data_IF_966677174187
#
_entry.id   IF_966677174187
#
_cell.length_a   1.000
_cell.length_b   1.000
_cell.length_c   1.000
_cell.angle_alpha   90.00
_cell.angle_beta   90.00
_cell.angle_gamma   90.00
#
_symmetry.space_group_name_H-M   'P 1'
#
loop_
_entity.id
_entity.type
_entity.pdbx_description
1 polymer ?
#
# COMPACT_ATOMS: atom_id res chain seq x y z
N UNK A 1 -11.87 -17.54 -16.26
CA UNK A 1 -11.59 -17.93 -14.69
C UNK A 1 -9.99 -17.39 -14.52
N UNK A 2 -9.22 -18.44 -14.98
CA UNK A 2 -8.23 -18.38 -15.66
C UNK A 2 -7.32 -17.58 -16.16
N UNK A 3 -7.59 -16.96 -17.17
CA UNK A 3 -7.56 -15.74 -18.35
C UNK A 3 -7.80 -14.37 -16.82
N UNK A 4 -8.98 -14.55 -16.81
CA UNK A 4 -9.28 -13.51 -15.57
C UNK A 4 -7.73 -13.24 -14.47
N UNK A 5 -7.30 -14.20 -13.68
CA UNK A 5 -6.60 -14.65 -12.47
C UNK A 5 -5.14 -13.93 -13.22
N UNK A 6 -4.99 -14.18 -14.23
CA UNK A 6 -3.58 -14.06 -15.26
C UNK A 6 -3.59 -12.38 -15.49
N UNK A 7 -4.82 -11.96 -16.07
CA UNK A 7 -5.14 -10.50 -15.86
C UNK A 7 -4.96 -9.38 -14.62
N UNK A 8 -5.68 -10.19 -13.88
CA UNK A 8 -5.94 -9.20 -12.06
C UNK A 8 -4.46 -9.81 -11.59
N UNK A 9 -3.21 -10.72 -12.02
CA UNK A 9 -2.23 -11.36 -10.98
C UNK A 9 -2.50 -11.57 -10.05
N UNK A 10 -3.57 -12.26 -9.78
CA UNK A 10 -4.13 -12.60 -8.83
C UNK A 10 -4.23 -14.46 -8.48
N UNK A 11 -3.61 -14.91 -7.16
CA UNK A 11 -3.30 -16.15 -6.77
C UNK A 11 -5.21 -16.88 -6.56
N UNK A 12 -5.98 -15.99 -6.55
CA UNK A 12 -7.36 -16.55 -5.63
C UNK A 12 -8.13 -15.70 -6.73
N UNK A 13 -9.71 -16.59 -7.32
CA UNK A 13 -10.99 -15.42 -7.05
C UNK A 13 -12.05 -16.30 -6.63
N UNK A 14 -13.03 -15.79 -5.98
CA UNK A 14 -13.94 -16.16 -5.57
C UNK A 14 -15.37 -16.68 -6.96
N UNK A 15 -15.17 -17.35 -7.06
CA UNK A 15 -16.92 -17.96 -8.13
C UNK A 15 -17.83 -17.50 -7.64
N UNK A 16 -18.62 -16.58 -6.52
CA UNK A 16 -19.40 -16.34 -5.90
C UNK A 16 -19.51 -14.65 -6.22
N UNK A 17 -18.48 -13.99 -6.04
CA UNK A 17 -18.05 -12.95 -5.88
C UNK A 17 -16.78 -12.65 -6.79
N UNK A 18 -16.63 -12.52 -7.96
CA UNK A 18 -15.11 -12.26 -8.51
C UNK A 18 -14.45 -10.84 -7.92
N UNK A 19 -14.88 -10.10 -7.28
CA UNK A 19 -13.92 -8.84 -6.90
C UNK A 19 -13.83 -9.16 -5.43
N UNK A 20 -14.72 -9.94 -4.60
CA UNK A 20 -13.93 -10.25 -3.06
C UNK A 20 -12.85 -10.96 -2.89
N UNK A 21 -12.43 -10.77 -1.94
CA UNK A 21 -11.14 -11.44 -1.23
C UNK A 21 -11.38 -12.15 -0.49
N UNK A 22 -10.75 -13.43 -0.14
CA UNK A 22 -10.55 -14.18 1.25
C UNK A 22 -9.60 -13.49 2.02
N UNK A 23 -10.35 -12.88 3.21
CA UNK A 23 -9.35 -12.13 4.10
C UNK A 23 -9.81 -12.98 5.73
N UNK A 24 -8.96 -12.69 6.19
CA UNK A 24 -9.17 -12.90 7.88
C UNK A 24 -10.23 -12.76 8.54
N UNK A 25 -10.75 -13.49 8.99
CA UNK A 25 -12.45 -12.68 9.98
C UNK A 25 -12.37 -13.86 11.12
N UNK A 26 -11.68 -13.46 12.37
CA UNK A 26 -11.88 -14.24 13.80
C UNK A 26 -11.41 -15.22 13.95
N UNK A 27 -10.12 -15.68 13.22
CA UNK A 27 -9.54 -17.30 13.19
C UNK A 27 -9.96 -17.69 11.80
N UNK A 28 -10.61 -17.41 11.35
CA UNK A 28 -11.08 -18.20 10.11
C UNK A 28 -10.54 -17.37 8.58
N UNK A 29 -10.96 -17.69 7.43
CA UNK A 29 -10.72 -16.92 6.30
C UNK A 29 -12.33 -17.13 5.37
N UNK A 30 -12.75 -16.06 5.51
CA UNK A 30 -14.10 -15.57 4.78
C UNK A 30 -13.88 -15.11 3.40
N UNK A 31 -14.82 -15.09 2.69
CA UNK A 31 -14.86 -14.38 1.29
C UNK A 31 -15.51 -12.89 1.61
N UNK A 32 -15.04 -11.68 1.46
CA UNK A 32 -15.08 -10.18 2.08
C UNK A 32 -14.45 -9.34 1.77
N UNK A 33 -15.32 -8.21 2.11
CA UNK A 33 -14.62 -6.51 1.43
C UNK A 33 -14.15 -6.10 2.85
N UNK A 34 -13.24 -4.83 2.99
CA UNK A 34 -13.01 -4.39 4.12
C UNK A 34 -13.44 -3.13 3.86
N UNK A 35 -14.38 -2.89 5.06
CA UNK A 35 -15.45 -1.38 5.01
C UNK A 35 -14.31 -0.42 5.77
N UNK A 36 -13.89 0.74 5.61
CA UNK A 36 -13.43 1.58 6.35
C UNK A 36 -13.97 2.54 6.65
N UNK A 37 -14.27 2.99 7.80
CA UNK A 37 -15.22 4.09 8.33
C UNK A 37 -14.69 5.22 8.65
N UNK A 38 -15.21 6.25 8.49
CA UNK A 38 -14.66 7.83 9.11
C UNK A 38 -16.21 8.11 9.83
N UNK A 39 -15.88 8.44 11.30
CA UNK A 39 -16.87 8.30 12.18
C UNK A 39 -16.41 9.67 13.31
N UNK A 40 -17.56 10.81 13.66
CA UNK A 40 -17.20 11.87 13.83
C UNK A 40 -17.25 11.22 15.72
N UNK A 41 -15.99 12.11 16.41
CA UNK A 41 -15.40 12.04 18.04
C UNK A 41 -16.92 11.94 18.68
N UNK A 42 -17.52 13.15 18.31
CA UNK A 42 -18.87 13.82 19.35
C UNK A 42 -20.65 13.46 19.57
N UNK A 43 -20.08 13.15 17.75
CA UNK A 43 -21.87 13.04 17.33
C UNK A 43 -22.10 11.06 17.17
N UNK A 44 -20.36 10.34 16.61
CA UNK A 44 -20.98 9.02 16.40
C UNK A 44 -21.36 9.08 15.09
N UNK A 45 -21.79 9.78 13.87
CA UNK A 45 -22.20 9.90 12.86
C UNK A 45 -21.25 9.32 12.12
N UNK A 46 -21.41 8.41 11.21
CA UNK A 46 -20.61 7.66 10.68
C UNK A 46 -20.76 9.14 8.71
N UNK A 47 -19.25 9.65 9.09
CA UNK A 47 -18.90 10.76 7.86
C UNK A 47 -18.81 10.30 6.68
N UNK A 48 -17.98 9.33 6.34
CA UNK A 48 -17.30 8.52 5.24
C UNK A 48 -17.15 7.37 5.46
N UNK A 49 -16.86 6.20 4.23
CA UNK A 49 -16.67 4.92 3.92
C UNK A 49 -16.18 5.04 2.86
N UNK A 50 -15.26 3.80 2.95
CA UNK A 50 -14.49 3.06 1.38
C UNK A 50 -14.77 1.40 1.74
N UNK A 51 -15.45 0.73 0.68
CA UNK A 51 -15.39 -0.94 0.56
C UNK A 51 -14.18 -0.78 -0.27
N UNK A 52 -13.42 -1.98 0.10
CA UNK A 52 -12.43 -2.28 -0.55
C UNK A 52 -12.33 -4.11 -0.66
N UNK A 53 -11.07 -4.64 -1.96
CA UNK A 53 -10.50 -5.97 -1.40
C UNK A 53 -9.63 -6.06 -1.18
N UNK A 54 -8.85 -5.14 -0.55
CA UNK A 54 -7.59 -4.80 0.38
C UNK A 54 -7.33 -5.93 1.47
N UNK A 55 -7.16 -6.72 1.80
CA UNK A 55 -7.04 -7.24 3.38
C UNK A 55 -6.13 -6.29 4.28
N UNK A 56 -5.53 -6.08 3.88
CA UNK A 56 -4.32 -4.72 5.03
C UNK A 56 -5.50 -3.19 4.94
N UNK A 57 -5.81 -2.59 6.21
CA UNK A 57 -5.48 -1.51 6.89
C UNK A 57 -4.85 -0.62 5.95
N UNK A 58 -3.47 -0.67 5.90
CA UNK A 58 -2.88 0.36 5.92
C UNK A 58 -2.68 0.82 4.01
N UNK A 59 -2.70 2.35 4.13
CA UNK A 59 -3.05 3.31 3.17
C UNK A 59 -4.33 3.53 2.74
N UNK A 60 -5.13 3.50 3.17
CA UNK A 60 -6.86 4.15 3.61
C UNK A 60 -7.31 4.65 4.23
N UNK A 61 -6.28 5.80 4.99
CA UNK A 61 -6.43 6.73 6.19
C UNK A 61 -6.61 7.69 5.29
N UNK A 62 -5.58 8.18 4.38
CA UNK A 62 -5.37 9.33 3.62
C UNK A 62 -6.95 9.22 2.40
N UNK A 63 -7.06 8.17 2.17
CA UNK A 63 -8.00 8.40 1.03
C UNK A 63 -9.65 8.27 1.94
N UNK A 64 -9.47 7.74 3.10
CA UNK A 64 -11.16 8.12 3.53
C UNK A 64 -10.90 9.51 4.35
N UNK A 65 -9.89 10.06 4.63
CA UNK A 65 -10.31 11.40 5.10
C UNK A 65 -10.13 12.55 4.05
N UNK A 66 -9.64 12.02 2.62
CA UNK A 66 -9.85 13.09 1.54
C UNK A 66 -11.41 12.79 1.20
N UNK A 67 -11.70 11.59 1.35
CA UNK A 67 -13.15 11.50 0.85
C UNK A 67 -14.60 12.06 2.08
N UNK A 68 -13.99 12.38 3.41
CA UNK A 68 -14.61 13.31 4.06
C UNK A 68 -14.58 14.80 4.32
N UNK A 69 -13.30 15.20 3.97
CA UNK A 69 -13.29 16.33 3.52
C UNK A 69 -13.95 16.78 2.16
N UNK A 70 -14.15 16.17 1.32
CA UNK A 70 -15.13 16.57 -0.15
C UNK A 70 -16.42 16.78 0.69
N UNK A 71 -16.70 15.91 1.43
CA UNK A 71 -18.43 16.58 1.69
C UNK A 71 -18.12 17.24 2.77
N UNK A 72 -17.17 17.86 3.50
CA UNK A 72 -17.31 18.84 4.48
C UNK A 72 -16.47 19.91 4.61
N UNK A 73 -15.22 20.02 3.35
CA UNK A 73 -14.96 21.53 2.79
C UNK A 73 -13.61 20.51 3.25
N UNK A 74 -12.90 20.81 1.97
CA UNK A 74 -11.24 20.84 1.41
C UNK A 74 -10.41 21.29 2.32
N UNK A 75 -11.07 22.39 2.65
CA UNK A 75 -9.78 23.79 3.53
C UNK A 75 -10.41 23.12 5.35
N UNK A 76 -10.70 22.73 5.29
CA UNK A 76 -10.59 21.87 6.75
C UNK A 76 -9.94 21.31 7.20
N UNK A 77 -9.55 21.18 8.56
CA UNK A 77 -7.94 20.47 9.02
C UNK A 77 -9.07 19.27 9.86
N UNK A 78 -8.83 18.00 9.54
CA UNK A 78 -9.56 16.84 10.39
C UNK A 78 -8.79 16.54 11.43
N UNK A 79 -8.58 15.75 12.60
CA UNK A 79 -7.85 15.33 13.52
C UNK A 79 -8.81 13.76 13.39
N UNK A 80 -7.81 12.78 13.36
CA UNK A 80 -8.74 11.15 12.93
C UNK A 80 -8.05 10.22 14.01
N UNK A 81 -8.25 9.38 14.28
CA UNK A 81 -7.59 8.40 15.45
C UNK A 81 -8.02 7.40 15.04
N UNK A 82 -6.90 6.23 14.48
CA UNK A 82 -6.67 4.95 14.08
C UNK A 82 -6.40 3.91 15.22
N UNK A 83 -6.20 2.15 14.14
CA UNK A 83 -5.54 1.68 15.30
C UNK A 83 -4.57 1.15 14.48
N UNK A 84 -3.05 0.78 15.45
CA UNK A 84 -2.49 0.38 14.74
C UNK A 84 -2.16 -0.36 13.45
N UNK A 85 -3.10 -1.49 12.74
CA UNK A 85 -3.00 -1.64 11.64
C UNK A 85 -2.74 -1.01 10.77
N UNK A 86 -3.40 0.68 10.94
CA UNK A 86 -3.16 1.97 10.02
C UNK A 86 -1.71 2.97 9.86
N UNK A 87 -0.60 2.15 11.28
CA UNK A 87 0.51 2.72 11.22
C UNK A 87 1.35 2.37 9.88
N UNK A 88 1.40 3.73 8.90
CA UNK A 88 1.87 3.61 7.75
C UNK A 88 2.70 4.83 7.24
N UNK A 89 3.95 5.31 7.85
CA UNK A 89 4.46 6.51 7.59
C UNK A 89 4.28 7.23 6.14
N UNK A 90 4.05 6.43 5.04
CA UNK A 90 4.34 7.01 3.93
C UNK A 90 2.19 7.36 3.89
N UNK A 91 0.95 7.09 4.49
CA UNK A 91 0.09 7.08 4.41
C UNK A 91 -0.15 8.58 5.64
N UNK A 92 1.16 8.00 6.97
CA UNK A 92 0.11 9.25 7.81
C UNK A 92 1.30 10.26 6.87
N UNK A 93 1.90 10.45 5.96
CA UNK A 93 2.65 11.65 5.37
C UNK A 93 1.74 12.43 4.80
N UNK A 94 0.89 11.46 3.60
CA UNK A 94 -0.07 12.04 3.15
C UNK A 94 -1.25 12.55 3.65
N UNK A 95 -2.19 12.26 4.83
CA UNK A 95 -2.57 12.44 5.41
C UNK A 95 -2.30 14.08 6.14
N UNK A 96 -0.82 14.15 6.30
CA UNK A 96 -0.55 15.69 7.16
C UNK A 96 -0.45 16.64 5.93
N UNK A 97 0.19 16.42 4.25
CA UNK A 97 -0.27 16.68 3.04
C UNK A 97 -1.88 17.33 2.67
N UNK A 98 -2.60 16.53 3.15
CA UNK A 98 -4.18 16.46 2.83
C UNK A 98 -4.79 17.25 3.50
N UNK A 99 -4.36 17.96 4.94
CA UNK A 99 -5.20 18.90 5.99
C UNK A 99 -5.10 17.85 7.39
N UNK A 100 -5.20 16.52 7.03
CA UNK A 100 -4.99 15.44 7.99
C UNK A 100 -4.39 15.41 9.16
N UNK A 101 -4.59 15.78 10.84
CA UNK A 101 -3.99 15.14 11.44
C UNK A 101 -4.03 13.80 11.90
N UNK A 102 -2.93 12.96 11.68
CA UNK A 102 -3.04 11.35 11.71
C UNK A 102 -2.64 11.36 13.42
N UNK A 103 -3.59 10.42 14.18
CA UNK A 103 -3.45 10.05 15.63
C UNK A 103 -3.02 8.23 15.46
N UNK A 104 -2.33 7.47 15.58
CA UNK A 104 -2.58 6.11 14.89
C UNK A 104 -1.98 5.80 16.62
N UNK A 105 -2.35 4.24 16.82
CA UNK A 105 -2.00 3.76 17.79
C UNK A 105 -0.56 3.31 17.67
N UNK A 106 0.45 3.48 18.43
CA UNK A 106 1.96 3.16 17.69
C UNK A 106 2.38 1.78 18.72
N UNK A 107 2.38 1.10 17.82
CA UNK A 107 3.29 0.02 18.49
C UNK A 107 3.90 -0.08 19.74
N UNK A 108 4.62 0.94 20.28
CA UNK A 108 5.54 1.36 21.09
C UNK A 108 4.61 2.65 21.93
N UNK A 109 3.83 1.96 23.86
CA UNK A 109 2.77 2.48 24.02
C UNK A 109 3.41 3.78 25.04
N UNK A 110 4.70 4.04 24.91
CA UNK A 110 5.45 4.96 25.66
C UNK A 110 5.96 6.11 24.45
N UNK A 111 5.88 5.91 23.46
CA UNK A 111 6.35 6.70 22.13
C UNK A 111 5.07 7.91 22.54
N UNK A 112 5.52 8.94 22.29
CA UNK A 112 5.29 10.38 22.27
C UNK A 112 5.18 11.18 20.81
N UNK A 113 5.94 10.70 20.13
CA UNK A 113 6.25 11.02 18.80
C UNK A 113 6.34 9.79 17.51
N UNK A 114 5.89 9.85 16.61
CA UNK A 114 6.00 9.07 15.34
C UNK A 114 7.63 10.37 14.13
N UNK A 115 8.03 9.39 13.88
CA UNK A 115 9.20 10.08 12.75
C UNK A 115 8.37 9.80 11.24
N UNK A 116 8.22 11.20 10.45
CA UNK A 116 7.79 11.26 9.40
C UNK A 116 8.74 11.63 8.44
N UNK A 117 8.43 11.32 7.01
CA UNK A 117 9.48 11.54 5.82
C UNK A 117 8.70 12.09 4.53
N UNK A 118 8.82 13.51 3.69
CA UNK A 118 8.43 13.86 2.68
C UNK A 118 9.47 14.39 2.03
N UNK A 119 9.18 14.22 0.57
CA UNK A 119 10.47 14.96 -0.50
C UNK A 119 10.41 16.26 0.14
N UNK A 120 11.74 16.59 -0.51
CA UNK A 120 12.10 18.02 0.08
C UNK A 120 11.72 18.85 -1.21
N UNK A 121 11.48 20.07 -1.45
CA UNK A 121 11.16 20.81 -2.83
C UNK A 121 11.34 22.47 -1.94
N UNK A 122 12.56 22.98 -2.70
CA UNK A 122 12.68 24.26 -2.51
C UNK A 122 11.72 25.30 -2.73
N UNK A 123 11.34 26.04 -1.83
CA UNK A 123 10.29 27.12 -2.23
C UNK A 123 10.28 27.93 -0.72
N UNK A 124 10.18 29.51 -1.66
CA UNK A 124 9.94 30.72 -0.69
C UNK A 124 8.66 30.32 0.10
N UNK A 125 8.56 30.45 1.46
CA UNK A 125 7.00 30.56 1.83
C UNK A 125 6.52 31.67 2.19
N UNK A 126 5.96 32.15 1.64
CA UNK A 126 4.85 33.33 2.56
C UNK A 126 4.75 33.19 3.88
N UNK A 127 3.50 34.34 4.46
CA UNK A 127 3.27 34.24 5.71
C UNK A 127 1.77 33.77 5.33
N UNK A 128 1.42 34.35 4.26
CA UNK A 128 0.31 33.72 4.07
C UNK A 128 -0.04 32.45 3.74
N UNK A 129 0.34 32.32 3.21
CA UNK A 129 0.66 30.54 2.83
C UNK A 129 0.80 29.55 4.17
N UNK A 130 1.85 29.98 4.97
CA UNK A 130 2.00 29.21 6.14
C UNK A 130 0.82 29.51 6.85
N UNK A 131 -0.36 30.59 7.15
CA UNK A 131 -1.36 30.78 7.73
C UNK A 131 -2.59 29.71 7.08
N UNK A 132 -2.46 29.83 5.85
CA UNK A 132 -3.55 28.59 4.91
C UNK A 132 -3.66 27.51 5.25
N UNK A 133 -5.18 27.19 5.26
CA UNK A 133 -5.11 25.66 5.71
C UNK A 133 -5.66 24.79 4.54
N UNK A 134 -5.64 25.10 3.15
CA UNK A 134 -5.13 24.69 2.04
C UNK A 134 -4.58 23.84 1.59
N UNK A 135 -5.33 22.03 1.61
CA UNK A 135 -4.10 21.17 1.19
C UNK A 135 -3.13 21.27 0.27
N UNK A 136 -2.63 22.20 -0.42
CA UNK A 136 -1.70 22.67 -1.25
C UNK A 136 -0.59 23.05 -0.36
N UNK A 137 -1.01 24.18 0.42
CA UNK A 137 0.04 25.58 0.98
C UNK A 137 0.23 24.50 2.10
N UNK A 138 -0.66 23.90 2.51
CA UNK A 138 -0.09 23.24 3.55
C UNK A 138 1.08 21.83 2.98
N UNK A 139 0.77 21.20 2.04
CA UNK A 139 1.81 20.32 1.27
C UNK A 139 3.42 21.18 1.09
N UNK A 140 3.26 21.84 0.45
CA UNK A 140 4.10 23.35 0.25
C UNK A 140 5.02 23.83 0.94
N UNK A 141 4.48 24.23 2.23
CA UNK A 141 5.06 24.41 3.21
C UNK A 141 5.67 23.42 3.97
N UNK A 142 5.01 22.17 4.42
CA UNK A 142 5.78 21.00 4.35
C UNK A 142 7.17 20.51 3.99
N UNK A 143 6.94 20.32 2.75
CA UNK A 143 8.17 19.66 2.08
C UNK A 143 9.02 20.67 1.36
N UNK A 144 8.83 22.11 1.77
CA UNK A 144 9.95 23.42 1.94
C UNK A 144 10.61 23.20 3.67
N UNK A 145 9.65 22.31 4.29
CA UNK A 145 10.58 22.14 5.66
C UNK A 145 9.97 23.06 6.26
N UNK A 146 8.82 23.71 6.36
CA UNK A 146 8.24 24.72 7.41
C UNK A 146 7.22 24.17 7.36
N UNK A 147 6.72 25.04 9.48
CA UNK A 147 5.75 24.18 9.89
C UNK A 147 4.24 24.93 9.82
N UNK A 148 3.47 24.99 8.95
CA UNK A 148 1.85 25.27 8.68
C UNK A 148 1.59 25.59 10.61
N UNK A 149 0.82 26.85 9.87
CA UNK A 149 0.65 27.38 11.24
C UNK A 149 -0.34 26.88 11.99
N UNK A 150 -1.51 26.05 11.51
CA UNK A 150 -2.50 25.08 11.57
C UNK A 150 -1.70 23.71 12.81
N UNK A 151 -0.34 23.31 12.12
CA UNK A 151 0.36 21.90 12.63
C UNK A 151 1.35 22.64 13.96
N UNK A 152 1.01 23.80 14.43
CA UNK A 152 2.35 24.40 15.57
C UNK A 152 2.18 23.65 16.89
N UNK A 153 0.83 22.87 16.95
CA UNK A 153 0.55 22.37 18.24
C UNK A 153 0.67 20.84 18.37
N UNK A 154 0.90 20.12 16.95
CA UNK A 154 0.91 18.87 16.80
C UNK A 154 2.23 18.12 16.12
N UNK A 155 3.03 19.09 15.53
CA UNK A 155 4.40 18.85 14.86
C UNK A 155 5.41 19.81 15.69
N UNK A 156 6.16 18.48 16.55
CA UNK A 156 7.41 18.82 17.48
C UNK A 156 8.45 20.04 17.23
N UNK A 157 9.10 18.83 15.57
CA UNK A 157 10.41 19.55 14.90
C UNK A 157 10.18 19.01 13.34
N UNK A 158 10.75 20.12 12.71
CA UNK A 158 10.79 19.81 11.20
C UNK A 158 12.13 20.15 10.88
N UNK A 159 12.86 19.00 9.95
CA UNK A 159 14.31 19.22 9.70
C UNK A 159 14.87 18.46 8.40
N UNK A 160 15.28 19.50 7.54
CA UNK A 160 15.52 19.19 6.10
C UNK A 160 17.17 18.32 6.15
N UNK A 161 16.75 17.19 5.85
CA UNK A 161 18.21 15.95 6.03
C UNK A 161 18.52 15.77 4.62
N UNK A 162 19.80 15.65 4.45
CA UNK A 162 20.71 14.91 2.97
C UNK A 162 20.64 13.10 3.44
N UNK A 163 20.16 12.58 2.47
CA UNK A 163 19.97 11.00 2.18
C UNK A 163 21.20 11.07 0.99
N UNK A 164 21.84 9.99 1.56
CA UNK A 164 23.13 9.31 0.50
C UNK A 164 22.19 8.03 0.20
N UNK A 165 21.40 8.19 -0.98
CA UNK A 165 20.50 6.57 -1.95
C UNK A 165 21.67 6.11 -3.28
N UNK A 166 22.13 4.96 -2.97
CA UNK A 166 22.53 4.61 -3.80
C UNK A 166 21.30 3.70 -4.90
N UNK A 167 20.90 5.19 -6.53
CA UNK A 167 20.48 4.73 -7.40
C UNK A 167 21.07 3.88 -8.11
N UNK A 168 20.00 2.70 -7.86
CA UNK A 168 19.91 1.34 -8.93
C UNK A 168 19.25 2.52 -9.85
N UNK A 169 19.70 2.97 -11.10
CA UNK A 169 19.27 2.75 -12.11
C UNK A 169 17.96 1.85 -12.56
N UNK A 170 16.70 2.52 -12.43
CA UNK A 170 15.84 1.90 -12.86
C UNK A 170 15.71 2.93 -14.16
N UNK A 171 16.27 2.32 -15.72
CA UNK A 171 16.04 2.84 -16.64
C UNK A 171 15.09 3.62 -17.17
N UNK A 172 14.46 4.83 -17.12
CA UNK A 172 13.17 5.24 -17.27
C UNK A 172 13.21 5.19 -19.26
N UNK A 173 12.76 4.07 -19.66
CA UNK A 173 12.55 3.48 -20.32
C UNK A 173 11.27 2.32 -20.17
N UNK A 174 10.60 2.71 -20.81
CA UNK A 174 8.60 1.79 -20.70
C UNK A 174 9.60 0.33 -21.11
N UNK A 175 9.67 -0.67 -19.53
CA UNK A 175 10.03 -1.64 -19.56
C UNK A 175 9.24 -2.07 -20.25
N UNK A 176 9.55 -2.77 -21.79
CA UNK A 176 9.18 -3.71 -22.67
C UNK A 176 9.45 -4.99 -22.01
N UNK A 177 8.20 -5.50 -21.43
CA UNK A 177 8.12 -6.90 -20.81
C UNK A 177 9.18 -7.48 -22.06
N UNK A 178 10.43 -7.94 -21.57
CA UNK A 178 11.02 -9.04 -22.71
C UNK A 178 10.07 -10.57 -22.98
N UNK A 179 9.76 -11.20 -23.99
CA UNK A 179 8.68 -12.13 -23.54
C UNK A 179 9.99 -13.22 -23.85
N UNK A 180 9.14 -14.13 -22.97
CA UNK A 180 10.29 -15.94 -22.82
C UNK A 180 10.93 -15.83 -24.05
N UNK A 181 10.72 -15.84 -24.85
CA UNK A 181 11.28 -16.55 -26.48
C UNK A 181 12.71 -15.10 -27.11
N UNK A 182 12.04 -13.61 -26.50
CA UNK A 182 13.82 -13.10 -26.41
C UNK A 182 14.26 -13.09 -25.02
N UNK A 183 14.01 -13.89 -24.08
CA UNK A 183 15.19 -14.32 -23.19
C UNK A 183 15.26 -15.28 -23.35
N UNK A 184 14.93 -16.09 -23.74
CA UNK A 184 15.68 -17.29 -24.99
C UNK A 184 16.89 -16.83 -25.09
N UNK A 185 16.62 -16.13 -26.52
CA UNK A 185 17.65 -15.87 -27.85
C UNK A 185 18.74 -15.18 -26.97
N UNK A 186 18.49 -14.30 -26.42
CA UNK A 186 19.47 -13.39 -25.32
C UNK A 186 20.52 -14.47 -24.31
N UNK A 187 19.93 -15.24 -23.60
CA UNK A 187 20.74 -16.32 -22.73
C UNK A 187 21.46 -16.80 -23.77
N UNK A 188 20.77 -17.64 -25.61
CA UNK A 188 22.03 -17.88 -26.12
C UNK A 188 22.72 -17.23 -27.05
N UNK A 189 22.57 -15.94 -27.13
CA UNK A 189 24.03 -14.94 -27.53
C UNK A 189 24.78 -14.47 -26.88
N UNK A 190 24.13 -14.30 -25.21
CA UNK A 190 25.24 -14.04 -24.71
C UNK A 190 25.90 -15.40 -23.99
N UNK A 191 25.62 -16.34 -23.94
CA UNK A 191 26.14 -17.46 -23.54
C UNK A 191 26.01 -17.38 -21.88
N UNK A 192 24.84 -17.23 -21.30
CA UNK A 192 24.47 -16.93 -19.97
C UNK A 192 23.34 -17.43 -19.58
N UNK A 193 23.10 -17.96 -17.78
CA UNK A 193 21.78 -18.51 -17.67
C UNK A 193 20.91 -16.85 -17.08
N UNK A 194 20.06 -16.85 -17.77
CA UNK A 194 18.95 -15.50 -17.63
C UNK A 194 17.80 -15.77 -17.15
N UNK A 195 17.11 -15.13 -15.63
CA UNK A 195 16.52 -15.49 -14.95
C UNK A 195 14.88 -14.96 -15.38
N UNK A 196 14.04 -15.27 -16.24
CA UNK A 196 12.97 -15.00 -17.14
C UNK A 196 11.58 -14.80 -15.66
N UNK A 197 11.44 -13.09 -15.42
CA UNK A 197 10.69 -12.96 -14.54
C UNK A 197 9.32 -13.09 -14.41
N UNK A 198 8.77 -13.36 -15.90
CA UNK A 198 7.68 -13.32 -15.85
C UNK A 198 6.97 -15.07 -15.67
N UNK A 199 7.74 -15.70 -16.17
CA UNK A 199 7.40 -17.14 -15.61
C UNK A 199 8.25 -18.23 -14.41
N UNK A 200 9.15 -17.17 -13.77
CA UNK A 200 10.00 -17.63 -12.75
C UNK A 200 11.34 -19.01 -13.57
N UNK A 201 11.03 -19.16 -14.27
CA UNK A 201 12.29 -19.99 -15.10
C UNK A 201 13.95 -19.52 -15.42
N UNK A 202 14.51 -20.09 -15.89
CA UNK A 202 15.78 -19.93 -16.26
C UNK A 202 16.16 -19.95 -17.28
N UNK A 203 16.25 -19.19 -18.26
CA UNK A 203 17.06 -19.87 -19.54
C UNK A 203 18.55 -20.20 -19.43
N UNK A 204 19.06 -21.40 -20.10
CA UNK A 204 20.08 -21.59 -20.38
C UNK A 204 20.31 -21.24 -22.04
N UNK A 205 22.32 -21.19 -21.92
CA UNK A 205 23.00 -20.61 -23.06
C UNK A 205 22.46 -22.39 -24.11
N UNK A 206 21.87 -23.00 -24.02
CA UNK A 206 21.63 -23.25 -25.21
C UNK A 206 20.00 -23.83 -25.80
N UNK A 207 19.04 -22.47 -25.30
CA UNK A 207 17.84 -22.09 -25.67
C UNK A 207 16.84 -23.40 -24.65
N UNK A 208 17.20 -23.84 -23.64
CA UNK A 208 16.29 -24.55 -22.89
C UNK A 208 15.67 -23.86 -21.45
N UNK A 209 14.40 -23.91 -21.25
CA UNK A 209 14.00 -23.57 -20.57
C UNK A 209 14.00 -24.09 -18.69
N UNK A 210 14.92 -23.93 -17.42
CA UNK A 210 15.16 -24.73 -16.40
C UNK A 210 13.86 -24.27 -15.36
N UNK A 211 13.21 -25.31 -14.59
CA UNK A 211 12.23 -24.97 -13.65
C UNK A 211 12.94 -24.86 -12.61
N UNK A 212 12.52 -24.19 -11.62
CA UNK A 212 12.50 -24.22 -10.18
C UNK A 212 11.87 -25.62 -9.65
N UNK A 213 13.03 -26.49 -8.61
CA UNK A 213 12.94 -27.56 -8.20
C UNK A 213 12.92 -27.51 -6.44
N UNK A 214 13.73 -26.09 -6.08
CA UNK A 214 14.03 -26.56 -4.58
C UNK A 214 14.24 -25.10 -4.39
N UNK A 215 14.09 -24.88 -3.19
CA UNK A 215 14.48 -23.70 -2.42
C UNK A 215 15.58 -23.95 -1.11
N UNK A 216 16.22 -23.49 -1.17
CA UNK A 216 17.15 -23.46 -0.16
C UNK A 216 17.84 -22.05 1.03
N UNK A 217 18.72 -22.21 1.69
CA UNK A 217 18.65 -20.80 2.61
C UNK A 217 17.54 -20.65 3.07
N UNK A 218 16.51 -20.65 3.90
CA UNK A 218 15.06 -19.97 3.90
C UNK A 218 14.35 -19.32 2.37
N UNK A 219 15.05 -19.85 1.23
CA UNK A 219 14.44 -19.09 0.12
C UNK A 219 15.16 -18.41 -0.91
N UNK A 220 16.65 -17.93 0.13
CA UNK A 220 17.38 -16.84 -0.55
C UNK A 220 17.91 -17.63 -1.90
N UNK A 221 17.91 -18.84 -1.71
CA UNK A 221 18.52 -19.83 -3.32
C UNK A 221 17.89 -20.41 -3.46
N UNK A 222 17.78 -20.24 -5.15
CA UNK A 222 16.29 -21.47 -5.55
C UNK A 222 17.80 -22.17 -6.84
N UNK A 223 17.37 -23.78 -6.57
CA UNK A 223 17.38 -24.84 -7.51
C UNK A 223 16.68 -24.95 -8.84
N UNK A 224 17.40 -24.59 -10.39
CA UNK A 224 16.37 -24.77 -11.21
C UNK A 224 17.23 -26.14 -12.08
N UNK A 225 16.54 -26.90 -12.19
CA UNK A 225 16.95 -28.16 -13.52
C UNK A 225 16.03 -28.22 -14.44
N UNK A 226 16.09 -28.64 -15.92
CA UNK A 226 15.14 -29.23 -16.56
C UNK A 226 15.53 -30.58 -17.53
N UNK A 227 15.46 -32.21 -16.50
CA UNK A 227 15.81 -33.30 -16.69
C UNK A 227 15.67 -33.84 -18.12
N UNK A 228 14.11 -33.27 -18.66
CA UNK A 228 13.47 -33.61 -19.56
C UNK A 228 14.45 -33.12 -21.00
N UNK A 229 14.61 -31.29 -20.14
CA UNK A 229 15.16 -30.51 -21.91
C UNK A 229 16.59 -30.75 -22.33
N UNK A 230 17.43 -31.08 -21.03
CA UNK A 230 18.74 -31.56 -20.85
C UNK A 230 18.92 -32.85 -21.27
N UNK A 231 17.86 -33.96 -21.49
CA UNK A 231 18.48 -34.69 -22.34
C UNK A 231 18.06 -35.06 -23.75
N UNK A 232 17.29 -34.31 -24.55
CA UNK A 232 16.70 -33.51 -25.81
C UNK A 232 17.66 -32.98 -26.04
N UNK A 233 18.40 -32.27 -25.56
CA UNK A 233 19.46 -31.01 -25.97
C UNK A 233 20.08 -31.42 -26.77
N UNK A 234 20.26 -31.44 -27.96
CA UNK A 234 21.45 -31.37 -29.35
C UNK A 234 22.57 -31.03 -28.47
N UNK A 235 22.72 -29.43 -28.05
CA UNK A 235 24.19 -29.08 -27.96
C UNK A 235 24.19 -29.46 -26.15
N UNK A 236 24.63 -30.56 -25.60
CA UNK A 236 25.07 -30.58 -24.31
C UNK A 236 26.02 -29.76 -23.75
N UNK A 237 26.04 -29.14 -22.67
CA UNK A 237 26.84 -28.42 -22.15
C UNK A 237 27.63 -29.22 -20.82
N UNK A 238 27.78 -30.42 -20.86
CA UNK A 238 27.95 -30.94 -19.61
C UNK A 238 27.87 -32.45 -19.74
N UNK A 239 28.85 -33.04 -19.09
CA UNK A 239 29.07 -34.48 -19.58
C UNK A 239 28.00 -35.41 -18.93
N UNK A 240 26.95 -35.07 -17.80
CA UNK A 240 26.19 -35.54 -16.85
C UNK A 240 24.56 -35.64 -17.50
N UNK A 241 24.06 -36.06 -16.58
CA UNK A 241 22.62 -36.79 -17.40
C UNK A 241 21.60 -35.26 -16.81
N UNK A 242 21.48 -34.29 -16.83
CA UNK A 242 21.02 -33.26 -16.81
C UNK A 242 21.93 -32.24 -15.48
N UNK A 243 21.74 -30.79 -16.54
CA UNK A 243 22.33 -29.39 -15.45
C UNK A 243 20.99 -29.07 -14.50
N UNK A 244 22.27 -28.84 -13.37
CA UNK A 244 21.37 -28.45 -12.53
C UNK A 244 22.42 -26.27 -12.30
N UNK A 245 21.52 -25.66 -11.75
CA UNK A 245 21.98 -24.56 -11.54
C UNK A 245 21.45 -23.89 -10.13
N UNK A 246 22.29 -23.25 -9.58
CA UNK A 246 22.03 -22.76 -8.07
C UNK A 246 21.59 -21.13 -8.58
N UNK A 247 20.73 -20.48 -8.13
CA UNK A 247 20.69 -18.83 -8.19
C UNK A 247 19.83 -18.14 -7.00
N UNK A 248 20.49 -17.17 -7.10
CA UNK A 248 19.98 -16.11 -5.48
C UNK A 248 18.48 -15.39 -5.60
N UNK A 249 17.60 -15.50 -4.81
CA UNK A 249 16.65 -14.99 -5.33
C UNK A 249 16.76 -13.31 -6.10
N UNK A 250 17.37 -12.47 -6.02
CA UNK A 250 17.63 -11.40 -6.62
C UNK A 250 18.58 -11.33 -8.16
N UNK A 251 18.70 -12.62 -8.09
CA UNK A 251 20.03 -12.79 -8.79
C UNK A 251 19.00 -13.06 -10.32
N UNK A 252 19.98 -12.03 -11.40
CA UNK A 252 18.89 -12.29 -12.77
C UNK A 252 19.95 -13.27 -13.77
N UNK A 253 21.00 -12.88 -13.93
CA UNK A 253 21.94 -14.03 -14.80
C UNK A 253 22.88 -14.80 -13.50
N UNK A 254 23.09 -15.79 -14.48
CA UNK A 254 24.53 -16.24 -14.17
C UNK A 254 25.56 -16.75 -15.34
N UNK A 255 26.55 -16.42 -15.25
CA UNK A 255 27.83 -17.03 -16.19
C UNK A 255 27.76 -18.62 -15.68
N UNK A 256 28.30 -19.83 -16.98
CA UNK A 256 28.61 -20.97 -16.77
C UNK A 256 30.14 -20.60 -16.18
N UNK A 257 30.68 -22.21 -15.07
CA UNK A 257 31.54 -21.73 -14.97
C UNK A 257 32.66 -21.97 -15.49
N UNK A 258 32.61 -23.27 -16.82
CA UNK A 258 33.56 -23.41 -18.07
C UNK A 258 34.18 -22.46 -18.98
N UNK A 259 33.50 -21.45 -18.85
CA UNK A 259 33.53 -20.15 -19.97
C UNK A 259 34.61 -18.83 -18.85
N UNK A 260 35.36 -19.47 -18.25
CA UNK A 260 36.07 -18.60 -17.01
C UNK A 260 37.57 -19.04 -18.02
N UNK A 261 38.11 -18.53 -19.23
CA UNK A 261 39.28 -18.12 -19.05
C UNK A 261 40.31 -17.53 -18.57
N UNK A 262 41.35 -17.60 -17.73
CA UNK A 262 42.12 -16.75 -16.51
C UNK A 262 42.63 -15.80 -17.72
N UNK A 263 41.75 -14.46 -17.51
CA UNK A 263 42.04 -13.29 -17.78
C UNK A 263 41.30 -12.18 -17.94
N UNK A 264 40.12 -12.15 -17.38
CA UNK A 264 39.53 -11.00 -16.89
C UNK A 264 38.65 -10.89 -15.36
N UNK A 265 39.24 -10.80 -14.49
CA UNK A 265 38.40 -10.75 -13.22
C UNK A 265 38.40 -8.99 -13.42
N UNK A 266 37.73 -8.45 -14.01
CA UNK A 266 37.39 -7.05 -14.27
C UNK A 266 35.91 -7.89 -13.55
N UNK A 267 36.08 -6.68 -12.54
CA UNK A 267 35.13 -6.42 -11.48
C UNK A 267 34.42 -5.52 -12.50
N UNK A 268 33.39 -5.51 -12.69
CA UNK A 268 32.50 -4.34 -13.58
C UNK A 268 31.96 -4.38 -12.17
N UNK A 269 32.33 -3.26 -11.21
CA UNK A 269 32.13 -2.31 -10.38
C UNK A 269 30.96 -1.32 -11.07
N UNK A 270 30.05 -1.82 -11.49
CA UNK A 270 29.01 -0.28 -11.87
C UNK A 270 29.10 0.93 -10.83
N UNK A 271 30.04 1.36 -11.25
CA UNK A 271 30.00 3.03 -10.59
C UNK A 271 28.79 3.74 -10.57
N UNK A 272 28.11 2.66 -8.86
CA UNK A 272 26.95 3.55 -8.75
C UNK A 272 26.79 4.96 -8.24
N UNK A 273 26.34 5.47 -8.98
CA UNK A 273 26.29 6.70 -8.68
C UNK A 273 25.55 7.93 -7.56
N UNK A 274 26.15 7.62 -6.43
CA UNK A 274 25.45 8.23 -5.04
C UNK A 274 24.86 9.56 -5.58
N UNK A 275 23.59 9.79 -6.10
CA UNK A 275 22.63 10.44 -5.65
C UNK A 275 22.16 11.05 -4.06
N UNK A 276 22.31 12.57 -3.85
CA UNK A 276 22.50 12.99 -2.78
C UNK A 276 20.86 13.19 -2.94
N UNK A 277 20.07 12.87 -2.20
CA UNK A 277 18.01 13.20 -1.86
C UNK A 277 18.42 13.97 -0.96
N UNK A 278 17.59 14.99 -0.87
CA UNK A 278 17.04 15.57 0.07
C UNK A 278 15.62 15.29 0.66
N UNK A 279 15.71 15.42 2.00
CA UNK A 279 14.00 15.23 2.26
C UNK A 279 14.07 15.81 3.72
N UNK A 280 12.26 15.82 3.71
CA UNK A 280 12.12 16.38 5.23
C UNK A 280 11.99 15.55 6.09
N UNK A 281 12.14 15.34 7.24
CA UNK A 281 11.78 14.63 8.73
C UNK A 281 10.53 15.64 9.29
N UNK A 282 9.78 15.01 9.67
CA UNK A 282 8.72 15.51 10.69
C UNK A 282 8.60 14.64 11.73
N UNK A 283 8.44 15.27 12.84
CA UNK A 283 8.32 14.72 14.08
C UNK A 283 6.95 15.09 14.51
N UNK A 284 5.94 13.66 14.41
CA UNK A 284 4.51 14.29 14.31
C UNK A 284 4.31 13.83 16.01
N UNK A 285 3.79 15.09 16.79
CA UNK A 285 3.27 14.45 18.35
C UNK A 285 2.24 13.76 18.92
N UNK A 286 2.22 12.78 19.18
CA UNK A 286 1.14 11.41 19.18
C UNK A 286 0.03 12.15 20.96
N UNK A 287 -1.16 12.49 21.02
CA UNK A 287 -1.98 12.78 21.51
C UNK A 287 -2.68 11.50 22.32
N UNK A 288 -1.86 10.48 23.25
CA UNK A 288 -2.33 9.78 23.67
C UNK A 288 -3.86 9.53 24.56
N UNK A 289 -4.77 11.06 24.59
CA UNK A 289 -6.06 11.01 25.43
C UNK A 289 -6.88 11.28 24.22
N UNK A 290 -6.56 11.72 23.21
CA UNK A 290 -7.35 11.68 21.99
C UNK A 290 -7.56 10.14 21.37
N UNK A 291 -6.17 9.69 21.32
CA UNK A 291 -5.69 7.99 20.84
C UNK A 291 -7.09 6.86 22.03
N UNK A 292 -6.82 7.55 23.11
CA UNK A 292 -7.76 6.10 24.34
C UNK A 292 -9.31 6.53 24.00
N UNK A 293 -9.73 7.60 23.54
CA UNK A 293 -11.03 7.27 22.67
C UNK A 293 -11.47 6.59 21.78
N UNK A 294 -10.49 6.42 21.06
CA UNK A 294 -10.90 5.66 19.49
C UNK A 294 -11.64 4.34 19.95
N UNK A 295 -11.71 3.46 20.74
CA UNK A 295 -12.33 2.50 21.12
C UNK A 295 -13.49 3.16 21.31
N UNK A 296 -14.07 3.63 22.09
CA UNK A 296 -15.61 4.40 22.49
C UNK A 296 -16.31 4.48 20.83
N UNK A 297 -15.28 5.60 20.23
CA UNK A 297 -15.96 6.01 19.09
C UNK A 297 -16.44 5.20 17.50
N UNK A 298 -14.90 4.09 17.67
CA UNK A 298 -15.26 3.63 16.13
C UNK A 298 -15.86 2.10 16.94
N UNK A 299 -15.92 1.55 17.76
CA UNK A 299 -16.81 0.35 18.32
C UNK A 299 -18.08 0.45 18.24
N UNK A 300 -18.85 1.35 19.18
CA UNK A 300 -19.73 1.83 18.83
C UNK A 300 -20.81 2.11 17.51
N UNK A 301 -20.30 3.03 16.86
CA UNK A 301 -20.86 2.32 15.92
C UNK A 301 -20.74 1.04 14.50
N UNK A 302 -19.94 0.78 14.87
CA UNK A 302 -19.71 -0.92 14.12
C UNK A 302 -20.79 -1.89 15.01
N UNK A 303 -20.77 -2.05 16.41
CA UNK A 303 -21.60 -2.55 17.05
C UNK A 303 -23.26 -2.39 17.23
N UNK A 304 -23.13 -1.29 16.75
CA UNK A 304 -24.77 -0.47 16.96
C UNK A 304 -25.18 -1.53 15.29
N UNK A 305 -24.55 -1.04 14.04
CA UNK A 305 -24.55 -1.73 12.94
C UNK A 305 -24.98 -3.78 13.56
N UNK A 306 -24.09 -4.08 13.67
CA UNK A 306 -23.98 -5.44 13.84
C UNK A 306 -24.97 -5.97 15.09
N UNK A 307 -25.67 -5.22 15.99
CA UNK A 307 -26.51 -5.85 17.26
C UNK A 307 -27.72 -5.77 17.16
N UNK A 308 -27.94 -3.77 16.57
CA UNK A 308 -29.03 -3.30 16.03
C UNK A 308 -29.75 -3.39 14.68
N UNK A 309 -29.15 -3.01 13.59
CA UNK A 309 -29.66 -3.56 12.27
C UNK A 309 -29.28 -5.16 11.58
N UNK A 310 -28.68 -6.19 12.66
CA UNK A 310 -28.63 -7.51 11.82
C UNK A 310 -27.39 -7.88 10.57
N UNK A 311 -26.39 -6.79 10.13
CA UNK A 311 -25.53 -6.55 9.67
C UNK A 311 -24.57 -7.56 9.97
N UNK A 312 -24.52 -8.56 9.18
CA UNK A 312 -23.25 -9.71 9.30
C UNK A 312 -22.49 -10.08 8.60
N UNK A 313 -23.41 -9.98 7.06
CA UNK A 313 -22.47 -10.19 6.19
C UNK A 313 -23.49 -9.35 4.58
N UNK A 314 -22.66 -9.17 4.00
CA UNK A 314 -23.14 -8.51 2.72
C UNK A 314 -24.00 -9.27 1.83
N UNK A 315 -25.31 -8.88 1.48
CA UNK A 315 -26.27 -9.88 0.64
C UNK A 315 -25.99 -9.77 -0.64
N UNK A 316 -25.77 -8.19 -1.09
CA UNK A 316 -25.50 -8.09 -3.03
C UNK A 316 -23.81 -8.15 -2.99
N UNK A 317 -23.52 -9.19 -4.43
CA UNK A 317 -22.14 -8.99 -4.84
C UNK A 317 -21.59 -8.18 -5.71
N UNK A 318 -20.44 -7.97 -6.34
CA UNK A 318 -19.63 -7.02 -6.36
C UNK A 318 -19.68 -5.70 -5.66
N UNK A 319 -18.29 -5.32 -5.57
CA UNK A 319 -18.25 -3.86 -4.72
C UNK A 319 -18.82 -2.94 -4.77
N UNK A 320 -19.43 -2.10 -6.07
CA UNK A 320 -20.42 -1.17 -6.08
C UNK A 320 -21.87 -1.88 -5.48
N UNK A 321 -22.23 -2.87 -5.73
CA UNK A 321 -23.38 -3.15 -5.13
C UNK A 321 -23.37 -3.38 -3.22
N UNK A 322 -22.35 -3.84 -3.09
CA UNK A 322 -21.72 -3.69 -1.47
C UNK A 322 -21.63 -2.27 -1.27
N UNK A 323 -20.96 -1.26 -1.42
CA UNK A 323 -20.92 -0.26 -1.22
C UNK A 323 -22.06 0.90 -1.49
N UNK A 324 -23.35 0.40 -1.64
CA UNK A 324 -24.89 0.89 -1.86
C UNK A 324 -25.37 -0.07 -0.61
N UNK A 325 -25.35 -1.16 -0.47
CA UNK A 325 -26.11 -1.73 0.87
C UNK A 325 -25.34 -1.46 1.99
N UNK A 326 -24.10 -1.10 2.29
CA UNK A 326 -23.51 -0.77 3.42
C UNK A 326 -23.63 0.88 3.95
N UNK A 327 -23.82 1.66 2.62
CA UNK A 327 -24.41 2.66 2.54
C UNK A 327 -25.58 3.40 2.94
N UNK A 328 -26.79 2.56 3.02
CA UNK A 328 -27.96 2.20 3.56
C UNK A 328 -27.93 1.65 4.94
N UNK A 329 -27.19 1.29 5.28
CA UNK A 329 -27.01 0.78 6.89
C UNK A 329 -26.32 2.24 7.57
N UNK A 330 -25.57 2.69 6.99
CA UNK A 330 -24.80 3.93 7.57
C UNK A 330 -26.04 5.23 7.74
N UNK A 331 -26.63 5.17 6.66
CA UNK A 331 -28.08 6.09 6.44
C UNK A 331 -29.15 5.91 7.59
N UNK A 332 -29.09 4.62 8.01
CA UNK A 332 -30.52 4.34 8.74
C UNK A 332 -29.86 4.61 10.27
N UNK A 333 -28.11 4.16 10.51
CA UNK A 333 -27.83 4.29 11.59
C UNK A 333 -27.65 5.91 11.80
N UNK A 334 -27.18 6.80 11.21
CA UNK A 334 -26.88 7.94 11.38
C UNK A 334 -28.17 9.04 11.12
N UNK A 335 -29.63 8.12 11.15
CA UNK A 335 -30.84 8.44 11.41
C UNK A 335 -31.04 8.59 12.65
N UNK A 336 -30.69 7.70 13.18
CA UNK A 336 -30.91 7.32 14.34
C UNK A 336 -30.42 8.30 15.20
N UNK A 337 -29.40 7.79 15.33
CA UNK A 337 -28.19 8.98 15.81
C UNK A 337 -28.86 10.54 16.01
N UNK A 338 -29.03 11.05 14.92
CA UNK A 338 -29.72 11.82 14.86
C UNK A 338 -30.98 12.34 15.66
N UNK A 339 -31.97 11.55 15.70
CA UNK A 339 -33.26 11.25 15.81
C UNK A 339 -32.91 10.89 17.20
N UNK A 340 -31.85 10.18 18.17
CA UNK A 340 -32.00 9.99 19.37
C UNK A 340 -31.42 10.99 19.77
N UNK A 341 -30.60 12.08 19.63
CA UNK A 341 -30.17 13.28 20.16
C UNK A 341 -30.73 14.84 20.30
N UNK A 342 -31.73 15.16 18.98
CA UNK A 342 -32.54 16.27 18.73
C UNK A 342 -33.66 15.83 18.60
N UNK A 343 -33.98 14.49 19.14
CA UNK A 343 -35.58 14.13 19.08
C UNK A 343 -36.17 14.37 17.64
N UNK A 344 -36.86 13.42 17.40
CA UNK A 344 -37.27 12.65 15.61
C UNK A 344 -38.49 14.25 15.21
N UNK A 345 -38.95 15.21 16.36
CA UNK A 345 -40.24 16.15 16.26
C UNK A 345 -39.13 17.00 15.30
N UNK A 346 -37.72 17.86 16.10
CA UNK A 346 -37.21 18.48 16.01
C UNK A 346 -36.35 18.04 14.20
N UNK A 347 -35.83 17.09 14.37
CA UNK A 347 -35.15 16.51 13.19
C UNK A 347 -35.64 16.67 12.09
N UNK A 348 -37.06 16.64 11.79
CA UNK A 348 -37.71 16.56 11.04
C UNK A 348 -38.49 18.10 10.36
N UNK A 349 -38.66 19.06 11.26
CA UNK A 349 -38.54 20.19 11.22
C UNK A 349 -37.31 20.70 10.28
N UNK A 350 -36.40 20.64 10.58
CA UNK A 350 -35.25 20.75 10.14
C UNK A 350 -34.96 20.37 8.55
N UNK A 351 -35.48 19.22 8.55
CA UNK A 351 -35.46 18.45 7.33
C UNK A 351 -36.62 19.17 5.98
N UNK A 352 -37.19 19.40 6.63
CA UNK A 352 -38.74 20.58 6.00
C UNK A 352 -38.43 21.67 5.42
N UNK A 353 -37.29 22.55 6.46
CA UNK A 353 -36.69 24.21 6.10
C UNK A 353 -35.33 23.75 4.74
N UNK A 354 -34.32 22.66 4.59
CA UNK A 354 -33.74 22.01 3.76
C UNK A 354 -34.64 21.96 2.26
N UNK A 355 -35.57 21.53 2.42
CA UNK A 355 -36.63 21.15 1.05
C UNK A 355 -36.87 22.80 0.81
N UNK A 356 -36.97 23.75 1.29
CA UNK A 356 -37.47 24.99 0.58
C UNK A 356 -36.35 25.86 0.31
#
# INVERSE_FOLDING_TARGET
>A
MIKQMQEENTNQISLTDPESKLMPNNGKFDVAYNVQTGVDATTHITLGFIVDNNPADSGSMSTLGEEIKKAYGEEKILRNTTDKGYLSPIDMTECLENGIIPQVTSQDKEAKSVELETEYEEAEISEEERKSQKPEDIKKCLRAGVIPECYKDVIENITVIERRRKKTEKSEGEEQVESTEEIIDRAMQEGKFIKDENTGCVACPMGQLLGAKSKRDNGERVRYANKLACKECKNKCMNGKFKEIEMGKNQKELIPKNNQSEGARKTIVKKRKMVKEKKVKIQLKLDKEFIKKRMAISEHSQGTMKNVDNFFAFRLKGKENASGEIALHFLASNIRCVGNREGVVSFLEKLKKYQE
#
